data_IF_544866380352
#
_entry.id   IF_544866380352
#
_cell.length_a   1.000
_cell.length_b   1.000
_cell.length_c   1.000
_cell.angle_alpha   90.00
_cell.angle_beta   90.00
_cell.angle_gamma   90.00
#
_symmetry.space_group_name_H-M   'P 1'
#
loop_
_entity.id
_entity.type
_entity.pdbx_description
1 polymer ?
#
# COMPACT_ATOMS: atom_id res chain seq x y z
N UNK A 1 10.60 39.96 42.29
CA UNK A 1 9.99 39.95 43.67
C UNK A 1 8.76 39.92 42.92
N UNK A 2 7.52 38.90 42.66
CA UNK A 2 8.44 37.31 43.15
C UNK A 2 6.91 36.80 42.11
N UNK A 3 7.37 35.42 41.75
CA UNK A 3 7.42 34.12 42.44
C UNK A 3 7.66 32.96 41.09
N UNK A 4 8.62 32.58 41.55
CA UNK A 4 9.16 31.00 40.78
C UNK A 4 7.88 29.68 41.44
N UNK A 5 7.44 29.11 40.46
CA UNK A 5 6.96 28.20 40.81
C UNK A 5 7.32 27.29 39.83
N UNK A 6 8.68 26.24 40.43
CA UNK A 6 9.24 24.99 39.97
C UNK A 6 8.53 24.24 41.09
N UNK A 7 7.53 23.34 40.44
CA UNK A 7 6.96 22.36 41.27
C UNK A 7 7.23 20.86 40.06
N UNK A 8 8.05 20.06 39.83
CA UNK A 8 8.21 18.96 39.78
C UNK A 8 7.35 17.93 38.48
N UNK A 9 6.64 18.73 37.50
CA UNK A 9 6.08 18.48 36.37
C UNK A 9 7.33 18.39 35.66
N UNK A 10 7.68 16.88 34.95
CA UNK A 10 8.59 16.86 33.97
C UNK A 10 8.14 16.41 32.66
N UNK A 11 8.91 17.54 32.44
CA UNK A 11 8.78 18.11 30.78
C UNK A 11 9.34 17.17 29.79
N UNK A 12 9.08 16.97 29.10
CA UNK A 12 9.75 15.75 28.19
C UNK A 12 9.20 16.23 26.62
N UNK A 13 10.75 16.67 25.86
CA UNK A 13 10.54 16.56 24.28
C UNK A 13 10.17 15.40 23.68
N UNK A 14 9.30 15.62 22.71
CA UNK A 14 8.92 14.80 21.92
C UNK A 14 9.02 15.03 20.81
N UNK A 15 9.36 14.40 19.74
CA UNK A 15 9.68 14.02 18.39
C UNK A 15 8.12 13.86 17.46
N UNK A 16 7.98 15.23 16.78
CA UNK A 16 6.15 14.83 16.60
C UNK A 16 6.53 14.94 14.73
N UNK A 17 5.85 13.68 14.20
CA UNK A 17 6.31 14.03 12.67
C UNK A 17 4.97 13.76 11.83
N UNK A 18 5.10 15.08 10.87
CA UNK A 18 3.76 15.38 10.47
C UNK A 18 4.20 15.62 8.82
N UNK A 19 3.77 15.18 7.98
CA UNK A 19 4.12 15.56 6.37
C UNK A 19 5.80 15.74 6.02
N UNK A 20 6.08 14.24 6.65
CA UNK A 20 7.44 14.23 6.20
C UNK A 20 8.42 15.24 7.04
N UNK A 21 7.99 16.04 8.22
CA UNK A 21 8.86 17.21 8.42
C UNK A 21 8.72 16.47 9.93
N UNK A 22 9.95 16.42 10.62
CA UNK A 22 9.95 16.34 11.98
C UNK A 22 10.02 17.72 13.19
N UNK A 23 9.26 18.04 13.96
CA UNK A 23 9.30 19.17 14.89
C UNK A 23 9.36 18.75 16.06
N UNK A 24 10.21 19.55 16.98
CA UNK A 24 10.15 19.34 18.82
C UNK A 24 8.88 19.91 18.90
N UNK A 25 8.39 18.91 20.77
CA UNK A 25 7.43 19.86 21.12
C UNK A 25 7.72 19.03 22.10
N UNK A 26 7.69 20.25 23.64
CA UNK A 26 8.11 19.80 24.81
C UNK A 26 6.45 19.80 25.41
N UNK A 27 6.23 18.97 25.85
CA UNK A 27 4.80 18.65 27.10
C UNK A 27 4.86 18.24 28.35
N UNK A 28 3.94 18.22 29.44
CA UNK A 28 4.32 17.98 30.61
C UNK A 28 3.76 16.44 30.56
N UNK A 29 4.42 15.97 31.86
CA UNK A 29 3.90 14.01 32.16
C UNK A 29 2.50 13.75 32.41
N UNK A 30 1.97 15.00 33.14
CA UNK A 30 0.63 15.13 33.91
C UNK A 30 -0.07 16.26 32.99
N UNK A 31 -0.30 15.94 31.44
CA UNK A 31 -1.37 16.79 30.39
C UNK A 31 -1.98 15.47 30.31
N UNK A 32 -2.80 15.86 29.42
CA UNK A 32 -3.63 14.87 28.39
C UNK A 32 -3.73 14.46 27.34
N UNK A 33 -3.80 13.87 26.85
CA UNK A 33 -3.17 13.37 25.16
C UNK A 33 -3.94 14.80 24.57
N UNK A 34 -5.71 15.27 25.24
CA UNK A 34 -6.04 16.23 24.18
C UNK A 34 -5.47 17.81 23.94
N UNK A 35 -4.75 17.69 25.39
CA UNK A 35 -4.08 18.97 25.70
C UNK A 35 -2.68 18.72 24.59
N UNK A 36 -2.21 17.62 24.31
CA UNK A 36 -0.85 17.35 23.55
C UNK A 36 -1.50 17.65 21.87
N UNK A 37 -2.89 17.32 21.44
CA UNK A 37 -3.38 17.39 20.34
C UNK A 37 -4.08 19.19 20.09
N UNK A 38 -4.12 20.10 21.01
CA UNK A 38 -3.61 20.99 20.71
C UNK A 38 -2.70 21.77 20.83
N UNK A 39 -1.84 21.62 21.36
CA UNK A 39 -0.43 21.87 21.10
C UNK A 39 0.68 21.77 20.02
N UNK A 40 0.02 20.33 19.00
CA UNK A 40 0.42 19.97 17.95
C UNK A 40 -0.35 20.64 16.65
N UNK A 41 -1.72 20.66 17.30
CA UNK A 41 -2.46 21.79 16.33
C UNK A 41 -1.81 23.28 16.41
N UNK A 42 -1.48 23.96 16.86
CA UNK A 42 -1.36 25.15 16.95
C UNK A 42 0.36 25.12 16.47
N UNK A 43 1.39 24.34 16.09
CA UNK A 43 2.60 23.91 15.82
C UNK A 43 2.52 23.47 14.19
N UNK A 44 1.60 22.27 13.82
CA UNK A 44 1.73 21.74 12.60
C UNK A 44 0.49 22.78 11.67
N UNK A 45 -0.76 23.40 12.15
CA UNK A 45 -2.24 23.76 11.80
C UNK A 45 -3.31 22.90 11.57
N UNK A 46 -2.46 21.74 11.97
CA UNK A 46 -3.97 20.57 11.53
C UNK A 46 -4.94 20.36 12.35
N UNK A 47 -6.26 20.32 12.32
CA UNK A 47 -7.22 20.44 12.88
C UNK A 47 -7.30 19.45 14.08
N UNK A 48 -8.00 19.62 15.33
CA UNK A 48 -8.06 18.88 16.41
C UNK A 48 -9.18 17.64 15.80
N UNK A 49 -9.78 18.46 15.11
CA UNK A 49 -11.27 16.93 14.81
C UNK A 49 -10.58 16.28 14.30
N UNK A 50 -9.70 16.07 13.20
CA UNK A 50 -9.19 15.35 11.63
C UNK A 50 -7.93 15.00 12.60
N UNK A 51 -7.31 15.42 13.04
CA UNK A 51 -5.64 14.82 14.03
C UNK A 51 -6.08 13.32 15.00
N UNK A 52 -4.83 12.33 14.08
CA UNK A 52 -4.93 11.40 14.64
C UNK A 52 -3.57 11.02 14.99
N UNK A 53 -3.32 10.50 16.19
CA UNK A 53 -1.87 10.29 17.00
C UNK A 53 -1.83 8.67 17.25
N UNK A 54 -0.24 8.74 16.45
CA UNK A 54 0.56 7.21 16.82
C UNK A 54 1.20 7.42 17.33
N UNK A 55 1.05 6.12 18.26
CA UNK A 55 3.05 6.05 19.09
C UNK A 55 2.76 5.06 19.68
N UNK A 56 3.48 3.56 19.02
CA UNK A 56 3.53 2.03 19.18
C UNK A 56 1.81 1.52 19.51
N UNK A 57 0.99 1.93 18.46
CA UNK A 57 -0.30 2.15 18.11
C UNK A 57 -1.29 3.39 18.46
N UNK A 58 -2.90 3.52 18.69
CA UNK A 58 -3.38 4.54 18.18
C UNK A 58 -3.60 5.26 19.95
N UNK A 59 -2.79 6.54 19.54
CA UNK A 59 -2.99 7.24 20.68
C UNK A 59 -4.05 7.98 20.74
N UNK A 60 -4.59 8.67 19.40
CA UNK A 60 -5.64 9.52 19.63
C UNK A 60 -6.34 9.32 18.25
N UNK A 61 -7.30 9.55 18.39
CA UNK A 61 -8.10 9.35 16.76
C UNK A 61 -9.66 10.26 17.01
N UNK A 62 -10.20 10.77 15.98
CA UNK A 62 -11.03 11.13 15.94
C UNK A 62 -12.22 10.81 16.66
N UNK A 63 -13.44 11.34 17.21
CA UNK A 63 -14.22 9.73 17.57
C UNK A 63 -14.46 9.26 18.96
N UNK A 64 -13.15 8.59 19.34
CA UNK A 64 -12.36 7.93 20.30
C UNK A 64 -12.05 9.00 21.73
N UNK A 65 -13.01 9.90 22.61
CA UNK A 65 -12.68 10.20 23.52
C UNK A 65 -12.15 9.77 24.71
N UNK A 66 -12.45 8.83 25.00
CA UNK A 66 -11.52 7.66 25.97
C UNK A 66 -9.98 7.81 25.92
N UNK A 67 -9.63 7.73 24.76
CA UNK A 67 -8.10 7.82 24.45
C UNK A 67 -7.26 9.05 24.58
N UNK A 68 -8.38 10.21 24.31
CA UNK A 68 -8.17 11.87 24.55
C UNK A 68 -8.10 12.16 25.91
N UNK A 69 -9.07 11.44 26.91
CA UNK A 69 -8.80 11.77 28.42
C UNK A 69 -7.87 10.73 28.80
N UNK A 70 -7.08 10.24 28.09
CA UNK A 70 -5.47 9.31 28.92
C UNK A 70 -4.63 10.18 28.95
N UNK A 71 -4.19 10.27 30.38
CA UNK A 71 -2.75 10.98 30.75
C UNK A 71 -1.18 10.65 29.82
N UNK A 72 -0.81 11.10 29.64
CA UNK A 72 0.41 11.03 29.04
C UNK A 72 1.02 9.96 29.40
N UNK A 73 1.88 10.13 30.69
CA UNK A 73 2.07 8.60 31.91
C UNK A 73 1.59 7.92 31.41
N UNK A 74 0.01 7.12 31.23
CA UNK A 74 -0.10 6.47 31.02
C UNK A 74 -0.21 5.46 29.12
N UNK A 75 0.31 6.67 28.92
CA UNK A 75 0.57 5.86 27.35
C UNK A 75 2.03 5.64 26.52
N UNK A 76 2.83 5.34 27.99
CA UNK A 76 3.90 5.14 28.16
C UNK A 76 4.90 6.33 26.62
N UNK A 77 4.56 7.15 26.38
CA UNK A 77 5.67 8.41 26.18
C UNK A 77 6.96 8.43 27.56
N UNK A 78 7.77 8.52 26.33
CA UNK A 78 9.14 8.37 26.72
C UNK A 78 10.11 10.05 26.41
N UNK A 79 11.05 10.52 26.86
CA UNK A 79 11.61 11.36 26.41
C UNK A 79 11.95 11.22 24.72
N UNK A 80 12.20 12.15 24.06
CA UNK A 80 12.43 11.50 22.51
C UNK A 80 11.48 10.35 21.64
N UNK A 81 10.22 10.17 22.34
CA UNK A 81 9.81 9.49 21.87
C UNK A 81 8.89 10.13 20.28
N UNK A 82 8.58 9.04 19.16
CA UNK A 82 8.40 9.92 17.74
C UNK A 82 7.42 9.56 17.94
N UNK A 83 6.20 10.19 17.89
CA UNK A 83 4.81 10.34 17.17
C UNK A 83 4.30 10.91 16.01
N UNK A 84 3.41 10.12 15.36
CA UNK A 84 2.88 10.29 14.03
C UNK A 84 2.44 10.96 13.88
N UNK A 85 1.67 12.37 13.74
CA UNK A 85 0.21 12.49 13.18
C UNK A 85 -0.27 12.43 11.93
N UNK A 86 -1.03 11.76 11.92
CA UNK A 86 -2.13 11.95 10.57
C UNK A 86 -3.51 12.29 10.33
N UNK A 87 -3.05 13.28 9.65
CA UNK A 87 -4.39 14.56 9.37
C UNK A 87 -3.81 15.55 8.17
N UNK A 88 -4.82 15.92 7.58
CA UNK A 88 -4.77 16.88 6.52
C UNK A 88 -5.19 18.35 7.27
N UNK A 89 -4.44 19.78 6.58
CA UNK A 89 -5.14 20.76 6.54
C UNK A 89 -6.05 20.78 5.60
N UNK A 90 -6.54 21.75 5.76
CA UNK A 90 -7.80 21.89 4.71
C UNK A 90 -7.44 22.70 3.10
N UNK A 91 -6.32 23.29 3.02
CA UNK A 91 -4.89 23.79 1.86
C UNK A 91 -4.68 22.47 1.16
N UNK A 92 -3.82 21.56 2.05
CA UNK A 92 -3.31 20.35 1.63
C UNK A 92 -4.56 19.33 0.51
N UNK A 93 -5.79 19.35 1.93
CA UNK A 93 -6.94 18.56 0.94
C UNK A 93 -7.44 19.09 -0.36
N UNK A 94 -7.34 20.77 -0.35
CA UNK A 94 -7.45 21.43 -1.35
C UNK A 94 -6.85 21.41 -2.66
N UNK A 95 -5.42 21.34 -2.02
CA UNK A 95 -4.03 20.83 -3.63
C UNK A 95 -4.17 19.00 -3.81
N UNK A 96 -4.44 18.62 -2.96
CA UNK A 96 -4.57 17.15 -3.51
C UNK A 96 -5.67 17.29 -4.27
N UNK A 97 -7.38 17.45 -4.00
CA UNK A 97 -8.35 17.50 -5.08
C UNK A 97 -8.23 18.24 -5.97
N UNK A 98 -7.58 19.54 -6.07
CA UNK A 98 -7.00 20.09 -7.51
C UNK A 98 -6.10 19.27 -8.09
N UNK A 99 -5.29 18.58 -7.45
CA UNK A 99 -4.01 17.58 -8.34
C UNK A 99 -4.99 16.22 -8.86
N UNK A 100 -5.65 16.01 -8.16
CA UNK A 100 -6.74 15.07 -8.70
C UNK A 100 -7.85 15.22 -9.77
N UNK A 101 -8.34 16.90 -9.62
CA UNK A 101 -9.06 17.36 -10.87
C UNK A 101 -8.48 17.61 -11.81
N UNK A 102 -6.83 18.15 -12.08
CA UNK A 102 -6.08 18.32 -13.03
C UNK A 102 -5.35 16.89 -13.49
N UNK A 103 -5.22 15.61 -12.67
CA UNK A 103 -4.91 14.75 -13.04
C UNK A 103 -5.88 13.59 -13.92
N UNK A 104 -6.97 14.07 -13.17
CA UNK A 104 -8.43 13.12 -13.85
C UNK A 104 -9.12 14.21 -15.04
N UNK A 105 -8.45 15.11 -15.52
CA UNK A 105 -8.78 15.77 -16.66
C UNK A 105 -8.44 14.88 -18.33
N UNK A 106 -9.39 15.02 -18.93
CA UNK A 106 -9.52 14.10 -19.96
C UNK A 106 -8.04 14.34 -20.71
N UNK A 107 -7.95 15.77 -20.65
CA UNK A 107 -6.48 16.21 -21.54
C UNK A 107 -5.20 15.91 -20.86
N UNK A 108 -5.09 15.19 -19.59
CA UNK A 108 -3.76 14.81 -18.63
C UNK A 108 -4.08 13.41 -18.80
N UNK A 109 -5.01 12.87 -18.97
CA UNK A 109 -4.80 11.23 -18.97
C UNK A 109 -4.35 11.21 -20.98
N UNK A 110 -5.23 11.95 -21.84
CA UNK A 110 -4.37 11.77 -23.02
C UNK A 110 -3.27 11.97 -23.25
N UNK A 111 -2.12 13.09 -22.59
CA UNK A 111 -1.30 13.25 -22.76
C UNK A 111 -0.07 12.33 -21.86
N UNK A 112 -0.61 12.03 -20.84
CA UNK A 112 0.24 10.50 -20.55
C UNK A 112 0.09 9.50 -21.14
N UNK A 113 -1.20 9.04 -21.61
CA UNK A 113 -1.42 7.63 -22.94
C UNK A 113 -0.37 8.30 -23.83
N UNK A 114 -0.44 9.56 -24.17
CA UNK A 114 0.70 9.36 -25.23
C UNK A 114 2.02 9.75 -25.39
N UNK A 115 2.80 9.58 -24.22
CA UNK A 115 3.92 9.91 -23.34
C UNK A 115 4.43 8.76 -22.74
N UNK A 116 3.97 7.90 -22.56
CA UNK A 116 3.61 6.20 -21.84
C UNK A 116 4.14 5.45 -22.58
N UNK A 117 5.12 5.52 -23.43
CA UNK A 117 5.73 3.90 -24.31
C UNK A 117 6.24 3.50 -23.25
N UNK A 118 4.62 2.20 -22.54
CA UNK A 118 5.21 1.21 -21.64
C UNK A 118 5.89 0.17 -21.99
N UNK A 119 7.53 0.72 -21.10
CA UNK A 119 8.06 -0.32 -21.12
C UNK A 119 7.87 -1.72 -21.81
N UNK A 120 8.09 -2.58 -22.24
CA UNK A 120 7.59 -3.71 -22.45
C UNK A 120 7.96 -4.34 -21.64
N UNK A 121 7.17 -5.30 -20.92
CA UNK A 121 7.60 -6.02 -19.72
C UNK A 121 8.39 -6.97 -19.83
N UNK A 122 8.64 -7.64 -21.18
CA UNK A 122 10.71 -8.40 -21.52
C UNK A 122 11.63 -7.54 -21.27
N UNK A 123 11.57 -6.04 -20.93
CA UNK A 123 12.57 -5.15 -20.83
C UNK A 123 12.66 -4.65 -19.72
N UNK A 124 11.73 -4.82 -18.48
CA UNK A 124 11.66 -4.89 -16.90
C UNK A 124 12.59 -5.94 -16.52
N UNK A 125 13.46 -5.65 -15.04
CA UNK A 125 14.49 -6.15 -14.76
C UNK A 125 14.11 -7.16 -14.03
N UNK A 126 13.00 -7.53 -13.62
CA UNK A 126 12.73 -9.34 -13.28
C UNK A 126 12.10 -9.85 -14.37
N UNK A 127 11.63 -9.81 -15.19
CA UNK A 127 11.58 -10.64 -16.59
C UNK A 127 12.99 -10.55 -17.56
N UNK A 128 13.77 -10.09 -17.48
CA UNK A 128 14.85 -9.85 -18.12
C UNK A 128 15.56 -11.11 -17.41
N UNK A 129 15.76 -11.22 -16.17
CA UNK A 129 16.28 -11.99 -15.31
C UNK A 129 16.21 -13.59 -15.60
N UNK A 130 14.90 -13.51 -15.41
CA UNK A 130 14.36 -14.95 -15.83
C UNK A 130 14.78 -15.38 -16.98
N UNK A 131 14.24 -14.44 -17.79
CA UNK A 131 14.40 -15.35 -19.88
C UNK A 131 16.09 -15.22 -20.01
N UNK A 132 17.08 -14.43 -19.09
CA UNK A 132 18.39 -14.75 -19.27
C UNK A 132 18.89 -16.15 -19.33
N UNK A 133 18.26 -16.61 -18.13
CA UNK A 133 18.37 -17.77 -17.09
C UNK A 133 17.82 -19.02 -18.73
N UNK A 134 17.28 -18.68 -19.39
CA UNK A 134 16.22 -19.62 -20.53
C UNK A 134 15.56 -20.53 -20.00
N UNK A 135 14.69 -21.26 -20.90
CA UNK A 135 14.31 -22.43 -20.41
C UNK A 135 14.72 -23.31 -19.86
N UNK A 136 14.37 -23.68 -18.55
CA UNK A 136 14.71 -24.98 -17.99
C UNK A 136 15.19 -26.52 -18.51
N UNK A 137 16.14 -27.28 -18.20
CA UNK A 137 16.27 -28.43 -18.77
C UNK A 137 15.51 -29.91 -19.18
N UNK A 138 14.59 -29.60 -17.95
CA UNK A 138 12.86 -30.32 -18.36
C UNK A 138 11.67 -29.37 -18.86
N UNK A 139 11.98 -28.42 -18.97
CA UNK A 139 10.95 -27.18 -19.85
C UNK A 139 10.24 -28.24 -21.03
N UNK A 140 8.91 -28.75 -21.06
CA UNK A 140 8.43 -28.81 -22.27
C UNK A 140 8.33 -28.35 -22.99
N UNK A 141 8.13 -28.69 -24.47
CA UNK A 141 8.38 -28.39 -25.58
C UNK A 141 7.00 -27.47 -26.11
N UNK A 142 7.35 -26.10 -26.04
CA UNK A 142 5.73 -25.61 -26.89
C UNK A 142 5.44 -26.10 -28.03
N UNK A 143 3.94 -26.60 -27.50
CA UNK A 143 3.58 -27.69 -28.97
C UNK A 143 3.75 -26.97 -30.22
N UNK A 144 4.51 -27.62 -31.33
CA UNK A 144 4.10 -27.01 -32.05
C UNK A 144 3.54 -27.91 -33.32
N UNK A 145 2.36 -26.95 -33.78
CA UNK A 145 1.22 -27.93 -34.55
C UNK A 145 1.83 -28.56 -35.29
N UNK A 146 1.67 -30.08 -35.65
CA UNK A 146 2.39 -31.13 -36.88
C UNK A 146 3.31 -31.22 -36.50
N UNK A 147 4.33 -31.21 -35.20
CA UNK A 147 5.40 -31.61 -34.89
C UNK A 147 5.80 -32.35 -34.00
N UNK A 148 5.71 -31.75 -32.79
CA UNK A 148 5.28 -32.55 -31.45
C UNK A 148 3.83 -34.16 -31.50
N UNK A 149 5.01 -34.95 -31.18
CA UNK A 149 4.39 -36.78 -31.05
C UNK A 149 2.81 -36.21 -29.76
N UNK A 150 2.10 -36.85 -30.04
CA UNK A 150 0.89 -37.14 -28.88
C UNK A 150 1.94 -37.52 -27.67
N UNK A 151 1.41 -37.22 -26.31
CA UNK A 151 2.99 -37.50 -25.05
C UNK A 151 1.88 -39.02 -24.96
N UNK A 152 2.87 -40.18 -24.55
CA UNK A 152 2.74 -41.83 -24.47
C UNK A 152 1.45 -41.91 -23.64
N UNK A 153 1.54 -41.08 -22.85
CA UNK A 153 0.51 -41.17 -21.61
C UNK A 153 -0.21 -39.91 -21.27
N UNK A 154 -1.86 -40.12 -21.26
CA UNK A 154 -2.52 -39.03 -20.83
C UNK A 154 -1.98 -38.25 -19.50
N UNK A 155 -1.99 -37.25 -18.88
CA UNK A 155 -2.58 -36.71 -17.83
C UNK A 155 -3.15 -37.24 -16.77
N UNK A 156 -2.79 -37.65 -15.99
CA UNK A 156 -3.78 -38.90 -15.16
C UNK A 156 -4.77 -38.14 -14.11
N UNK A 157 -6.34 -38.43 -14.84
CA UNK A 157 -7.17 -37.50 -13.81
C UNK A 157 -8.08 -36.95 -14.34
N UNK A 158 -7.57 -36.79 -15.81
CA UNK A 158 -8.77 -36.33 -16.54
C UNK A 158 -9.59 -36.60 -17.62
N UNK A 159 -10.60 -37.49 -17.86
CA UNK A 159 -11.48 -38.10 -18.47
C UNK A 159 -12.23 -37.29 -18.99
N UNK A 160 -12.90 -36.69 -20.42
CA UNK A 160 -14.56 -36.17 -20.37
C UNK A 160 -15.50 -37.55 -20.47
N UNK A 161 -16.54 -36.67 -20.55
CA UNK A 161 -18.19 -37.63 -20.70
C UNK A 161 -17.81 -38.96 -21.48
N UNK A 162 -17.14 -38.79 -22.26
CA UNK A 162 -16.99 -39.80 -23.43
C UNK A 162 -15.69 -40.86 -23.43
N UNK A 163 -15.63 -40.61 -22.08
CA UNK A 163 -14.09 -41.60 -21.80
C UNK A 163 -12.35 -41.44 -22.22
N UNK A 164 -12.68 -40.40 -22.85
CA UNK A 164 -11.70 -40.54 -23.83
C UNK A 164 -10.39 -39.05 -23.10
N UNK A 165 -9.39 -39.19 -23.56
CA UNK A 165 -8.62 -38.16 -23.13
C UNK A 165 -8.46 -36.78 -23.33
N UNK A 166 -8.21 -36.00 -22.48
CA UNK A 166 -8.31 -34.55 -22.57
C UNK A 166 -6.94 -33.73 -22.22
N UNK A 167 -6.40 -33.25 -23.01
CA UNK A 167 -5.27 -31.83 -22.81
C UNK A 167 -6.14 -30.49 -22.07
N UNK A 168 -5.18 -30.14 -21.56
CA UNK A 168 -5.64 -28.39 -21.09
C UNK A 168 -4.31 -27.66 -21.68
N UNK A 169 -4.65 -26.58 -22.68
CA UNK A 169 -4.02 -25.57 -23.00
C UNK A 169 -4.48 -23.84 -22.90
N UNK A 170 -3.87 -23.51 -22.36
CA UNK A 170 -3.92 -22.06 -21.45
C UNK A 170 -3.88 -21.41 -22.72
N UNK A 171 -4.42 -20.52 -23.51
CA UNK A 171 -4.05 -19.48 -24.75
C UNK A 171 -3.77 -18.22 -24.04
N UNK A 172 -2.54 -17.39 -23.55
CA UNK A 172 -1.89 -16.67 -23.20
C UNK A 172 -2.74 -15.38 -23.49
N UNK A 173 -3.01 -15.16 -25.11
CA UNK A 173 -3.36 -14.29 -25.62
C UNK A 173 -4.56 -13.61 -25.56
N UNK A 174 -5.20 -14.29 -25.02
CA UNK A 174 -6.97 -14.16 -24.53
C UNK A 174 -7.20 -14.26 -23.32
N UNK A 175 -6.71 -15.17 -22.41
CA UNK A 175 -6.26 -15.90 -21.03
C UNK A 175 -7.78 -17.13 -21.05
N UNK A 176 -7.90 -17.55 -21.97
CA UNK A 176 -8.96 -18.46 -22.17
C UNK A 176 -8.12 -20.33 -22.13
N UNK A 177 -8.85 -20.87 -21.43
CA UNK A 177 -8.43 -22.51 -21.31
C UNK A 177 -8.93 -23.48 -22.24
N UNK A 178 -8.56 -24.13 -22.95
CA UNK A 178 -9.18 -25.01 -24.16
C UNK A 178 -8.26 -26.48 -23.60
N UNK A 179 -10.03 -27.30 -23.43
CA UNK A 179 -9.72 -28.56 -23.69
C UNK A 179 -9.09 -29.66 -25.18
N UNK A 180 -8.44 -29.69 -25.38
CA UNK A 180 -8.25 -30.59 -26.93
C UNK A 180 -8.84 -32.05 -26.11
N UNK A 181 -9.37 -32.82 -27.22
CA UNK A 181 -9.80 -33.89 -27.55
C UNK A 181 -9.19 -34.42 -28.86
N UNK A 182 -9.02 -35.71 -29.03
CA UNK A 182 -8.41 -36.45 -30.26
C UNK A 182 -9.41 -35.51 -31.66
N UNK A 183 -10.28 -35.47 -31.69
CA UNK A 183 -11.00 -34.98 -32.83
C UNK A 183 -12.00 -33.19 -32.51
N UNK A 184 -11.86 -33.29 -31.61
CA UNK A 184 -12.52 -31.73 -31.21
C UNK A 184 -11.59 -31.13 -29.65
N UNK A 185 -11.79 -29.54 -30.39
CA UNK A 185 -11.38 -29.01 -28.87
C UNK A 185 -12.35 -28.02 -28.99
N UNK A 186 -12.99 -27.76 -27.18
CA UNK A 186 -14.21 -27.15 -26.89
C UNK A 186 -13.22 -25.94 -26.10
N UNK A 187 -13.35 -24.31 -25.51
CA UNK A 187 -12.89 -23.59 -24.47
C UNK A 187 -14.02 -23.44 -23.63
N UNK A 188 -13.17 -23.41 -22.50
CA UNK A 188 -14.09 -23.33 -21.27
C UNK A 188 -13.79 -21.22 -21.30
#
# INVERSE_FOLDING_TARGET
MSEAKDETAASMTLRVVYAKETKRVTVSSDQTVKDLKELIAKETGCPVAQMKLMFKGLLAAPGKPELDAKKISETGLKEKAKVLVVGATQTQVAEVTQADQVSNTAAFKAQAAATTVKKKWSEERVHREIIQKGPPADAPFAYRPGQDPLPDGPLAGLIGDGGKKARLHIKTANNKLIIHYPNTSQEV
#
